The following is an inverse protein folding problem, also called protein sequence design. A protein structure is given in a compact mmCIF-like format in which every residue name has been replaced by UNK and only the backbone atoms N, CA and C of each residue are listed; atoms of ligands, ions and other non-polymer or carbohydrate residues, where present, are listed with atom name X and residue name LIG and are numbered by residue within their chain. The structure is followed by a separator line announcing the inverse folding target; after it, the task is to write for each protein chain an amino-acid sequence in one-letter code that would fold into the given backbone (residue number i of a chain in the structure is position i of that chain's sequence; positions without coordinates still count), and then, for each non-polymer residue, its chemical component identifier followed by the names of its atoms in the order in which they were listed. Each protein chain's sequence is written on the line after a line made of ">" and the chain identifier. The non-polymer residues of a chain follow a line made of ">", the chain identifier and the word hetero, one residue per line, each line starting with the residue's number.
data_IF_511054635100
#
_entry.id   IF_511054635100
#
_cell.length_a   1.000
_cell.length_b   1.000
_cell.length_c   1.000
_cell.angle_alpha   90.00
_cell.angle_beta   90.00
_cell.angle_gamma   90.00
#
_symmetry.space_group_name_H-M   'P 1'
#
loop_
_entity.id
_entity.type
_entity.pdbx_description
1 polymer ?
#
# COMPACT_ATOMS: atom_id res chain seq x y z
N UNK A 1 -10.11 9.27 -11.68
CA UNK A 1 -10.59 9.12 -10.43
C UNK A 1 -11.44 7.88 -10.06
N UNK A 2 -11.50 6.51 -9.77
CA UNK A 2 -12.44 5.54 -9.66
C UNK A 2 -13.40 5.54 -8.76
N UNK A 3 -14.51 5.39 -9.32
CA UNK A 3 -15.90 5.51 -8.66
C UNK A 3 -15.37 4.05 -8.06
N UNK A 4 -16.93 4.56 -6.82
CA UNK A 4 -17.15 3.53 -5.39
C UNK A 4 -16.95 1.97 -6.07
N UNK A 5 -17.74 1.20 -7.49
CA UNK A 5 -17.58 -0.15 -7.61
C UNK A 5 -16.39 -0.38 -7.64
N UNK A 6 -15.33 0.06 -8.71
CA UNK A 6 -14.33 0.01 -8.95
C UNK A 6 -13.23 -0.11 -7.82
N UNK A 7 -13.34 0.75 -6.93
CA UNK A 7 -12.35 0.81 -5.55
C UNK A 7 -13.06 -0.45 -4.83
N UNK A 8 -14.45 -0.72 -4.51
CA UNK A 8 -14.50 -2.32 -3.92
C UNK A 8 -14.32 -3.49 -4.80
N UNK A 9 -14.45 -3.51 -5.97
CA UNK A 9 -13.44 -4.68 -6.49
C UNK A 9 -11.96 -4.95 -6.24
N UNK A 10 -11.73 -3.58 -6.49
CA UNK A 10 -10.08 -3.97 -6.17
C UNK A 10 -10.10 -3.70 -4.71
N UNK A 11 -10.13 -3.42 -3.49
CA UNK A 11 -10.46 -3.81 -2.29
C UNK A 11 -10.69 -5.03 -1.73
N UNK A 12 -11.84 -5.96 -2.41
CA UNK A 12 -12.39 -7.20 -2.30
C UNK A 12 -10.96 -8.05 -3.00
N UNK A 13 -10.45 -8.22 -4.23
CA UNK A 13 -8.84 -8.59 -4.50
C UNK A 13 -7.99 -8.23 -3.77
N UNK A 14 -7.63 -7.30 -3.12
CA UNK A 14 -6.69 -6.76 -2.23
C UNK A 14 -6.62 -7.75 -0.76
N UNK A 15 -8.05 -7.92 -0.35
CA UNK A 15 -7.99 -8.75 0.85
C UNK A 15 -7.52 -10.24 0.62
N UNK A 16 -8.10 -10.73 -0.49
CA UNK A 16 -7.94 -12.39 -0.92
C UNK A 16 -6.30 -12.51 -1.08
N UNK A 17 -5.86 -11.80 -1.41
CA UNK A 17 -4.27 -11.84 -2.20
C UNK A 17 -3.35 -11.08 -0.98
N UNK A 18 -3.08 -10.13 -0.14
CA UNK A 18 -2.40 -9.48 0.42
C UNK A 18 -2.25 -9.86 1.96
N UNK A 19 -3.29 -9.96 2.61
CA UNK A 19 -3.48 -10.17 4.04
C UNK A 19 -3.00 -11.07 4.71
N UNK A 20 -2.25 -11.05 5.90
CA UNK A 20 -1.29 -11.73 6.28
C UNK A 20 0.02 -11.95 5.93
N UNK A 21 0.58 -11.44 4.21
CA UNK A 21 2.17 -11.05 4.00
C UNK A 21 3.01 -10.41 4.30
N UNK A 22 3.85 -10.38 4.40
CA UNK A 22 4.85 -9.45 5.25
C UNK A 22 5.41 -8.62 4.08
N UNK A 23 6.00 -7.82 4.15
CA UNK A 23 6.34 -6.23 3.00
C UNK A 23 7.61 -6.41 3.47
N UNK A 24 8.49 -7.25 2.17
CA UNK A 24 9.90 -7.32 2.20
C UNK A 24 10.62 -5.81 2.01
N UNK A 25 9.86 -5.04 0.78
CA UNK A 25 10.74 -3.77 0.40
C UNK A 25 9.58 -2.95 -0.08
N UNK A 26 10.14 -1.60 0.23
CA UNK A 26 9.18 -0.21 -0.24
C UNK A 26 10.06 0.61 -0.74
N UNK A 27 9.88 1.04 -1.81
CA UNK A 27 10.81 2.36 -2.51
C UNK A 27 10.35 3.18 -3.09
N UNK A 28 10.41 4.50 -2.86
CA UNK A 28 9.90 5.75 -3.46
C UNK A 28 9.45 5.73 -5.01
N UNK A 29 8.37 6.12 -5.62
CA UNK A 29 8.33 6.37 -6.98
C UNK A 29 8.90 7.66 -7.01
N UNK A 30 8.80 8.96 -6.76
CA UNK A 30 9.36 10.15 -7.13
C UNK A 30 10.05 10.65 -5.29
N UNK A 31 10.68 11.38 -6.03
CA UNK A 31 11.67 12.22 -4.28
C UNK A 31 10.23 13.38 -3.97
N UNK A 32 9.33 13.62 -4.64
CA UNK A 32 8.36 14.61 -4.59
C UNK A 32 7.41 14.12 -3.23
N UNK A 33 7.01 12.62 -3.33
CA UNK A 33 6.24 12.02 -2.17
C UNK A 33 7.12 11.65 -1.03
N UNK A 34 8.14 12.08 -0.94
CA UNK A 34 9.07 11.76 0.66
C UNK A 34 8.11 12.96 1.63
N UNK A 35 8.01 14.21 1.12
CA UNK A 35 7.40 15.15 2.08
C UNK A 35 5.60 14.71 2.39
N UNK A 36 5.25 13.66 1.78
CA UNK A 36 3.55 13.30 2.08
C UNK A 36 3.53 12.15 3.00
N UNK A 37 4.64 11.15 2.84
CA UNK A 37 4.50 9.68 3.46
C UNK A 37 3.98 10.34 4.70
N UNK A 38 3.04 9.41 5.52
CA UNK A 38 2.69 9.31 6.72
C UNK A 38 1.90 7.97 7.32
N UNK A 39 2.66 7.18 7.93
CA UNK A 39 3.76 6.93 8.73
C UNK A 39 4.69 7.05 7.04
N UNK A 40 6.38 7.73 8.05
CA UNK A 40 7.12 6.96 6.86
C UNK A 40 7.43 5.95 6.19
N UNK A 41 7.84 5.91 4.98
CA UNK A 41 8.42 4.47 4.00
C UNK A 41 8.67 3.57 4.81
N UNK A 42 9.97 3.64 5.73
CA UNK A 42 10.63 2.71 6.27
C UNK A 42 9.97 2.08 7.53
N UNK A 43 8.77 2.69 8.04
CA UNK A 43 7.75 2.32 8.86
C UNK A 43 6.77 1.12 8.52
N UNK A 44 7.37 0.87 7.30
CA UNK A 44 6.38 -0.31 6.67
C UNK A 44 7.26 -1.72 6.23
N UNK A 45 8.41 -1.50 5.93
CA UNK A 45 9.40 -2.74 6.13
C UNK A 45 9.22 -3.53 7.21
N UNK A 46 8.97 -4.61 7.19
CA UNK A 46 8.46 -5.75 8.04
C UNK A 46 7.70 -5.62 8.36
N UNK A 47 6.43 -4.95 8.22
CA UNK A 47 5.05 -5.63 8.62
C UNK A 47 4.42 -6.35 7.85
N UNK A 48 3.17 -6.51 8.41
CA UNK A 48 2.47 -7.58 7.70
C UNK A 48 1.06 -6.68 7.47
N UNK A 49 0.58 -7.12 5.93
CA UNK A 49 -0.49 -6.38 5.50
C UNK A 49 -1.83 -6.67 6.81
#
# INVERSE_FOLDING_TARGET
>A
MPELPEVEALRVFLDDHLVGKEIARVLPLAISVLKTYDPPLTALEGTVV
#
